data_IF_671801510305
#
_entry.id   IF_671801510305
#
_cell.length_a   1.000
_cell.length_b   1.000
_cell.length_c   1.000
_cell.angle_alpha   90.00
_cell.angle_beta   90.00
_cell.angle_gamma   90.00
#
_symmetry.space_group_name_H-M   'P 1'
#
loop_
_entity.id
_entity.type
_entity.pdbx_description
1 polymer ?
#
# COMPACT_ATOMS: atom_id res chain seq x y z
N UNK A 1 -15.17 43.54 36.22
CA UNK A 1 -14.40 44.08 35.13
C UNK A 1 -14.77 42.12 34.23
N UNK A 2 -14.28 42.13 33.30
CA UNK A 2 -14.26 40.84 32.98
C UNK A 2 -15.32 41.10 30.92
N UNK A 3 -16.12 42.03 30.80
CA UNK A 3 -16.13 43.00 29.77
C UNK A 3 -15.43 42.51 28.40
N UNK A 4 -16.19 41.75 27.47
CA UNK A 4 -15.14 41.61 26.18
C UNK A 4 -15.31 42.98 25.26
N UNK A 5 -14.45 43.75 24.75
CA UNK A 5 -14.02 45.04 24.18
C UNK A 5 -14.18 44.48 22.67
N UNK A 6 -13.59 43.84 22.56
CA UNK A 6 -13.03 43.68 21.02
C UNK A 6 -11.74 43.00 20.63
N UNK A 7 -11.71 42.74 19.56
CA UNK A 7 -10.82 42.16 18.61
C UNK A 7 -9.65 43.21 18.08
N UNK A 8 -8.40 42.84 18.23
CA UNK A 8 -7.46 43.89 17.71
C UNK A 8 -6.42 43.47 16.83
N UNK A 9 -6.41 43.69 15.30
CA UNK A 9 -5.56 43.56 14.50
C UNK A 9 -4.08 43.55 14.38
N UNK A 10 -3.45 42.62 14.11
CA UNK A 10 -1.98 43.39 14.03
C UNK A 10 -1.54 44.42 13.99
N UNK A 11 -0.61 45.24 14.84
CA UNK A 11 -0.51 46.63 14.58
C UNK A 11 0.12 47.60 16.25
N UNK A 12 -0.05 48.43 16.04
CA UNK A 12 -0.15 49.81 17.16
C UNK A 12 -1.42 49.69 17.65
N UNK A 13 -1.05 49.18 19.28
CA UNK A 13 -1.99 49.28 19.84
C UNK A 13 -2.08 49.81 21.14
N UNK A 14 -2.65 50.73 21.84
CA UNK A 14 -2.27 51.11 23.35
C UNK A 14 -3.26 50.20 23.97
N UNK A 15 -3.04 49.70 25.57
CA UNK A 15 -3.10 48.87 26.17
C UNK A 15 -3.09 49.24 27.46
N UNK A 16 -4.12 49.53 28.11
CA UNK A 16 -3.52 50.15 29.75
C UNK A 16 -4.42 48.96 30.95
N UNK A 17 -2.81 48.73 31.24
CA UNK A 17 -2.61 47.39 32.03
C UNK A 17 -3.85 47.19 32.82
N UNK A 18 -4.02 48.38 33.91
CA UNK A 18 -5.14 48.33 34.73
C UNK A 18 -6.26 48.49 34.53
N UNK A 19 -7.04 48.27 33.67
CA UNK A 19 -8.43 48.17 33.03
C UNK A 19 -8.60 47.04 32.00
N UNK A 20 -7.55 46.54 31.05
CA UNK A 20 -7.11 46.19 30.10
C UNK A 20 -6.81 44.49 29.84
N UNK A 21 -7.09 43.80 29.43
CA UNK A 21 -6.14 42.56 29.24
C UNK A 21 -6.32 42.05 28.07
N UNK A 22 -4.97 42.22 27.46
CA UNK A 22 -4.42 41.39 25.55
C UNK A 22 -4.29 39.81 26.36
N UNK A 23 -5.02 39.02 25.47
CA UNK A 23 -4.74 37.88 24.90
C UNK A 23 -4.10 37.48 23.55
N UNK A 24 -3.01 37.41 23.48
CA UNK A 24 -2.81 37.52 22.30
C UNK A 24 -2.77 36.05 21.73
N UNK A 25 -3.28 35.62 20.72
CA UNK A 25 -3.82 34.47 19.49
C UNK A 25 -3.28 33.93 18.70
N UNK A 26 -2.02 33.23 18.26
CA UNK A 26 -1.34 32.83 17.29
C UNK A 26 -2.68 32.30 16.34
N UNK A 27 -2.88 32.79 15.15
CA UNK A 27 -3.83 32.17 14.13
C UNK A 27 -2.94 31.23 12.72
N UNK A 28 -1.91 31.17 13.15
CA UNK A 28 -1.63 30.31 12.00
C UNK A 28 -1.58 28.36 12.23
N UNK A 29 -1.53 27.62 11.06
CA UNK A 29 -1.84 26.52 11.41
C UNK A 29 -0.63 25.27 12.60
N UNK A 30 -1.51 25.00 13.53
CA UNK A 30 -0.46 24.08 14.67
C UNK A 30 -0.32 22.65 14.59
N UNK A 31 -0.02 21.99 15.38
CA UNK A 31 0.12 20.68 14.88
C UNK A 31 -0.40 20.20 16.70
N UNK A 32 -1.08 19.21 16.89
CA UNK A 32 -1.39 18.63 18.13
C UNK A 32 -1.44 17.42 17.84
N UNK A 33 -0.32 16.98 19.46
CA UNK A 33 -0.12 14.81 18.67
C UNK A 33 -1.11 15.03 19.94
N UNK A 34 -1.92 13.66 19.30
CA UNK A 34 -2.67 12.77 20.08
C UNK A 34 -1.94 11.71 20.38
N UNK A 35 -1.99 11.61 22.06
CA UNK A 35 -1.46 10.29 22.56
C UNK A 35 -1.83 8.81 22.01
N UNK A 36 -1.50 7.77 22.37
CA UNK A 36 -1.88 6.47 22.33
C UNK A 36 -2.80 6.24 22.94
N UNK A 37 -3.87 6.12 21.85
CA UNK A 37 -5.43 5.24 22.77
C UNK A 37 -5.36 3.95 22.29
N UNK A 38 -5.81 3.25 23.51
CA UNK A 38 -6.18 1.96 23.25
C UNK A 38 -7.59 1.69 23.30
N UNK A 39 -7.95 0.82 21.98
CA UNK A 39 -9.28 0.54 21.55
C UNK A 39 -10.09 -0.11 21.05
N UNK A 40 -10.84 -0.82 21.11
CA UNK A 40 -11.32 -2.92 20.69
C UNK A 40 -12.10 -2.10 19.47
N UNK A 41 -11.60 -2.58 18.35
CA UNK A 41 -12.01 -2.92 17.10
C UNK A 41 -13.48 -3.89 17.05
N UNK A 42 -14.45 -3.40 16.13
CA UNK A 42 -15.77 -3.96 16.34
C UNK A 42 -15.65 -5.70 16.13
N UNK A 43 -14.04 -5.94 15.02
CA UNK A 43 -13.99 -7.38 15.58
C UNK A 43 -13.35 -8.20 16.53
N UNK A 44 -13.36 -7.33 17.62
CA UNK A 44 -12.95 -7.49 19.42
C UNK A 44 -11.57 -7.72 19.24
N UNK A 45 -10.88 -6.85 18.25
CA UNK A 45 -9.18 -6.86 18.13
C UNK A 45 -8.70 -5.22 19.53
N UNK A 46 -7.71 -6.07 20.08
CA UNK A 46 -7.30 -4.62 20.88
C UNK A 46 -6.19 -4.28 20.12
N UNK A 47 -6.30 -2.52 19.84
CA UNK A 47 -5.37 -2.04 19.33
C UNK A 47 -4.57 -0.63 20.17
N UNK A 48 -4.14 -0.04 19.69
CA UNK A 48 -3.27 1.59 20.40
C UNK A 48 -3.35 2.03 18.84
N UNK A 49 -4.00 3.13 18.43
CA UNK A 49 -3.60 4.30 17.97
C UNK A 49 -3.35 5.27 18.43
N UNK A 50 -2.48 6.60 17.43
CA UNK A 50 -1.95 7.52 17.49
C UNK A 50 -2.06 8.75 16.65
N UNK A 51 -2.49 10.14 16.49
CA UNK A 51 -2.65 10.81 15.38
C UNK A 51 -1.89 12.28 15.71
N UNK A 52 -1.91 13.00 14.50
CA UNK A 52 -1.74 14.60 14.97
C UNK A 52 -2.91 14.94 13.85
N UNK A 53 -3.41 15.99 14.41
CA UNK A 53 -4.65 17.37 14.28
C UNK A 53 -3.72 18.55 13.84
N UNK A 54 -3.97 18.89 12.64
CA UNK A 54 -3.35 20.22 12.69
C UNK A 54 -4.33 21.20 12.26
N UNK A 55 -5.09 22.67 13.21
CA UNK A 55 -5.73 22.97 13.20
C UNK A 55 -5.20 24.36 12.99
N UNK A 56 -6.09 25.33 12.46
CA UNK A 56 -5.96 26.85 13.23
C UNK A 56 -7.03 27.59 13.80
N UNK A 57 -6.82 28.68 14.33
CA UNK A 57 -7.72 29.46 15.08
C UNK A 57 -8.37 30.21 13.66
N UNK A 58 -9.25 29.99 13.54
CA UNK A 58 -10.61 30.98 12.62
C UNK A 58 -11.01 32.12 12.96
N UNK A 59 -11.40 31.95 14.12
CA UNK A 59 -11.85 33.36 15.00
C UNK A 59 -11.41 33.26 16.54
N UNK A 60 -10.69 33.98 16.96
CA UNK A 60 -10.03 34.55 18.13
C UNK A 60 -10.99 35.22 19.09
N UNK A 61 -12.00 35.22 18.44
CA UNK A 61 -12.62 35.99 19.92
C UNK A 61 -13.44 34.99 20.33
N UNK A 62 -14.49 33.62 19.83
CA UNK A 62 -14.53 32.86 19.49
C UNK A 62 -13.36 31.92 20.78
N UNK A 63 -12.32 31.40 20.25
CA UNK A 63 -11.85 30.41 20.80
C UNK A 63 -11.07 31.54 22.22
N UNK A 64 -10.88 32.43 22.65
CA UNK A 64 -10.82 32.87 23.69
C UNK A 64 -11.86 32.99 24.99
N UNK A 65 -13.30 33.16 24.29
CA UNK A 65 -14.85 33.46 24.94
C UNK A 65 -15.11 31.88 25.14
N UNK A 66 -15.21 30.90 24.37
CA UNK A 66 -15.86 29.78 24.90
C UNK A 66 -15.08 28.38 25.35
N UNK A 67 -13.73 28.98 24.97
CA UNK A 67 -12.83 27.55 25.82
C UNK A 67 -11.36 28.32 26.25
N UNK A 68 -11.27 27.50 27.34
CA UNK A 68 -10.57 28.02 28.45
C UNK A 68 -9.15 27.52 27.95
N UNK A 69 -8.89 26.19 27.36
CA UNK A 69 -7.41 26.24 26.78
C UNK A 69 -8.30 25.08 25.69
N UNK A 70 -8.26 25.96 24.42
CA UNK A 70 -8.66 25.52 23.21
C UNK A 70 -7.70 24.22 22.67
N UNK A 71 -6.10 23.96 22.92
CA UNK A 71 -5.68 23.26 22.64
C UNK A 71 -5.62 22.09 23.21
N UNK A 72 -6.52 22.00 24.72
CA UNK A 72 -6.49 20.80 25.59
C UNK A 72 -8.19 20.35 24.99
N UNK A 73 -8.74 21.14 24.60
CA UNK A 73 -9.94 20.29 24.52
C UNK A 73 -10.07 20.31 23.35
N UNK A 74 -8.97 20.61 22.05
CA UNK A 74 -9.07 19.87 20.70
C UNK A 74 -8.60 18.20 21.04
N UNK A 75 -7.43 18.39 21.76
CA UNK A 75 -6.81 16.74 22.07
C UNK A 75 -7.97 15.85 22.44
N UNK A 76 -8.56 16.79 23.51
CA UNK A 76 -9.58 15.45 24.29
C UNK A 76 -10.43 15.30 23.41
N UNK A 77 -11.26 16.03 22.43
CA UNK A 77 -12.24 15.74 21.68
C UNK A 77 -11.85 14.62 20.19
N UNK A 78 -10.46 14.86 20.17
CA UNK A 78 -9.53 13.75 19.09
C UNK A 78 -9.87 12.71 19.53
N UNK A 79 -9.13 12.70 20.62
CA UNK A 79 -9.20 11.28 21.34
C UNK A 79 -10.21 10.24 21.62
N UNK A 80 -11.73 11.62 22.04
CA UNK A 80 -13.12 10.38 21.53
C UNK A 80 -13.33 10.29 20.66
N UNK A 81 -13.00 11.27 19.84
CA UNK A 81 -13.44 10.69 18.13
C UNK A 81 -12.87 9.71 17.37
N UNK A 82 -11.66 9.70 18.08
CA UNK A 82 -10.69 8.31 17.45
C UNK A 82 -11.37 7.31 18.22
N UNK A 83 -11.46 6.73 19.26
CA UNK A 83 -11.72 5.56 19.71
C UNK A 83 -13.15 5.38 19.32
N UNK A 84 -14.06 6.34 19.35
CA UNK A 84 -15.55 6.16 18.82
C UNK A 84 -15.39 5.34 17.37
N UNK A 85 -14.80 6.16 16.34
CA UNK A 85 -14.70 5.77 15.39
C UNK A 85 -14.15 4.36 14.94
N UNK A 86 -12.95 4.54 15.56
CA UNK A 86 -11.75 3.24 15.50
C UNK A 86 -12.68 2.06 15.83
N UNK A 87 -13.37 2.36 17.47
CA UNK A 87 -13.68 0.89 17.90
C UNK A 87 -15.36 0.67 16.84
N UNK A 88 -15.82 1.29 15.95
CA UNK A 88 -17.16 1.29 14.76
C UNK A 88 -16.16 0.37 13.91
N UNK A 89 -15.22 0.90 13.24
CA UNK A 89 -14.52 0.25 12.40
C UNK A 89 -14.01 -1.62 12.55
N UNK A 90 -13.87 -2.05 11.51
CA UNK A 90 -13.27 -3.40 11.49
C UNK A 90 -11.55 -3.32 11.00
N UNK A 91 -10.65 -4.30 11.79
CA UNK A 91 -9.65 -4.47 11.79
C UNK A 91 -8.79 -3.87 9.83
N UNK A 92 -9.67 -4.54 9.46
CA UNK A 92 -9.22 -4.48 8.37
C UNK A 92 -9.57 -3.21 7.80
N UNK A 93 -10.33 -2.55 7.99
CA UNK A 93 -10.92 -1.32 7.49
C UNK A 93 -10.00 -0.07 7.78
N UNK A 94 -9.81 -0.08 9.11
CA UNK A 94 -8.11 0.63 9.56
C UNK A 94 -6.85 0.58 8.78
N UNK A 95 -6.69 -1.25 8.65
CA UNK A 95 -5.26 -0.60 8.06
C UNK A 95 -5.75 -0.51 6.43
N UNK A 96 -6.53 -0.75 6.03
CA UNK A 96 -6.51 -0.50 4.48
C UNK A 96 -7.33 0.46 3.99
N UNK A 97 -7.81 1.28 4.41
CA UNK A 97 -8.62 2.76 4.12
C UNK A 97 -8.70 3.42 5.39
N UNK A 98 -6.84 4.11 5.97
CA UNK A 98 -7.13 5.17 6.76
C UNK A 98 -7.50 6.12 6.14
N UNK A 99 -7.11 6.68 4.88
CA UNK A 99 -7.83 8.10 4.39
C UNK A 99 -9.31 8.13 4.63
N UNK A 100 -9.75 7.30 4.71
CA UNK A 100 -11.55 7.83 5.03
C UNK A 100 -11.39 7.76 5.86
N UNK A 101 -10.42 6.85 6.94
CA UNK A 101 -11.10 7.20 8.25
C UNK A 101 -10.52 8.63 8.99
N UNK A 102 -9.34 9.26 8.45
CA UNK A 102 -8.99 10.41 8.82
C UNK A 102 -9.39 11.14 8.71
N UNK A 103 -10.52 11.13 7.25
CA UNK A 103 -11.73 12.17 6.36
C UNK A 103 -12.55 11.96 7.72
N UNK A 104 -13.52 10.75 8.09
CA UNK A 104 -14.09 11.17 9.09
C UNK A 104 -13.75 11.76 10.26
N UNK A 105 -12.81 11.30 11.06
CA UNK A 105 -12.36 11.86 12.24
C UNK A 105 -12.44 13.48 12.14
N UNK A 106 -11.45 13.97 10.66
CA UNK A 106 -11.72 15.59 10.50
C UNK A 106 -13.21 15.87 10.59
N UNK A 107 -13.89 15.49 10.15
CA UNK A 107 -14.85 16.13 9.76
C UNK A 107 -16.13 16.38 10.84
N UNK A 108 -15.80 15.02 11.91
CA UNK A 108 -16.70 15.36 13.47
C UNK A 108 -15.89 16.07 13.65
N UNK A 109 -14.69 16.01 14.03
CA UNK A 109 -13.92 16.90 14.76
C UNK A 109 -14.01 18.52 13.93
N UNK A 110 -14.06 18.85 13.10
CA UNK A 110 -13.87 20.28 12.50
C UNK A 110 -15.83 21.26 12.71
N UNK A 111 -16.59 20.12 13.00
CA UNK A 111 -17.47 20.34 12.96
C UNK A 111 -18.17 21.20 14.76
N UNK A 112 -17.93 20.10 15.25
CA UNK A 112 -17.15 20.04 16.66
C UNK A 112 -16.50 21.48 17.29
N UNK A 113 -15.37 21.65 16.73
CA UNK A 113 -14.71 22.74 17.04
C UNK A 113 -14.59 24.08 16.17
N UNK A 114 -15.75 23.95 15.11
CA UNK A 114 -16.72 25.47 14.10
C UNK A 114 -17.16 26.56 15.51
N UNK A 115 -17.63 25.76 16.63
CA UNK A 115 -18.52 26.88 17.63
C UNK A 115 -17.75 27.26 18.34
N UNK A 116 -16.24 26.54 18.25
CA UNK A 116 -15.41 27.43 19.44
C UNK A 116 -14.18 28.33 18.34
N UNK A 117 -14.60 28.40 16.82
CA UNK A 117 -13.73 29.22 16.29
C UNK A 117 -12.45 28.84 15.80
N UNK A 118 -12.51 27.22 15.73
CA UNK A 118 -10.94 26.62 15.32
C UNK A 118 -11.39 25.53 14.03
N UNK A 119 -10.54 25.50 13.08
CA UNK A 119 -10.91 24.75 12.05
C UNK A 119 -9.65 23.89 11.37
N UNK A 120 -10.04 22.48 11.69
CA UNK A 120 -9.53 21.52 11.42
C UNK A 120 -8.90 21.63 9.99
N UNK A 121 -7.76 21.78 9.87
CA UNK A 121 -7.21 21.61 8.04
C UNK A 121 -7.01 19.65 7.66
N UNK A 122 -6.22 19.14 8.72
CA UNK A 122 -6.34 18.48 8.42
C UNK A 122 -5.47 17.00 9.48
N UNK A 123 -6.09 15.59 9.59
CA UNK A 123 -6.37 14.39 10.62
C UNK A 123 -5.45 13.53 9.92
N UNK A 124 -4.19 12.89 10.68
CA UNK A 124 -3.54 12.26 10.20
C UNK A 124 -3.29 11.29 11.56
N UNK A 125 -3.36 9.41 10.79
CA UNK A 125 -3.13 8.53 11.88
C UNK A 125 -1.49 8.16 11.48
N UNK A 126 -0.98 8.26 12.93
CA UNK A 126 0.39 7.84 13.03
C UNK A 126 0.59 6.13 12.87
N UNK A 127 0.67 6.02 14.19
CA UNK A 127 1.00 4.37 14.63
C UNK A 127 -0.55 3.84 14.84
N UNK A 128 -0.72 2.17 14.40
CA UNK A 128 -1.52 1.58 14.80
C UNK A 128 -0.39 -0.11 15.28
N UNK A 129 -0.73 0.05 16.67
CA UNK A 129 -0.01 -1.33 17.72
C UNK A 129 -0.83 -1.77 17.51
N UNK A 130 -1.02 -3.59 17.35
CA UNK A 130 -1.20 -4.28 17.51
C UNK A 130 -0.69 -5.59 18.63
N UNK A 131 -1.15 -5.89 19.43
CA UNK A 131 -0.27 -7.08 20.47
C UNK A 131 0.43 -8.01 19.67
N UNK A 132 1.21 -8.37 20.22
CA UNK A 132 2.28 -9.49 19.58
C UNK A 132 1.68 -10.69 19.33
N UNK A 133 1.14 -11.00 19.76
CA UNK A 133 0.73 -12.54 19.32
C UNK A 133 -0.55 -12.06 17.80
N UNK A 134 -1.21 -10.93 18.17
CA UNK A 134 -2.14 -10.63 16.88
C UNK A 134 -1.61 -10.28 15.73
N UNK A 135 -0.37 -9.40 15.53
CA UNK A 135 0.58 -9.09 14.70
C UNK A 135 1.21 -10.29 13.70
N UNK A 136 1.98 -11.44 14.40
CA UNK A 136 2.38 -12.58 14.20
C UNK A 136 1.41 -13.35 12.78
N UNK A 137 -0.15 -13.66 14.06
CA UNK A 137 -1.20 -14.15 12.93
C UNK A 137 -1.45 -13.64 11.54
N UNK A 138 -1.67 -12.02 11.99
CA UNK A 138 -1.84 -11.73 10.48
C UNK A 138 -0.83 -11.89 9.65
N UNK A 139 1.12 -11.51 10.04
CA UNK A 139 1.92 -11.68 9.25
C UNK A 139 1.46 -12.82 8.47
N UNK A 140 1.59 -14.25 9.42
CA UNK A 140 1.32 -15.14 8.71
C UNK A 140 0.01 -15.59 7.76
N UNK A 141 -1.25 -14.68 7.99
CA UNK A 141 -2.27 -14.58 6.99
C UNK A 141 -1.62 -14.08 6.05
N UNK A 142 -1.16 -12.75 6.06
CA UNK A 142 -0.76 -12.33 4.95
C UNK A 142 0.40 -13.01 4.41
N UNK A 143 1.24 -13.46 4.93
CA UNK A 143 2.35 -14.94 3.90
C UNK A 143 1.69 -16.07 3.15
N UNK A 144 0.76 -16.05 3.80
CA UNK A 144 -0.62 -17.07 3.02
C UNK A 144 -1.11 -16.57 2.01
N UNK A 145 -1.60 -15.48 2.28
CA UNK A 145 -2.31 -15.09 1.01
C UNK A 145 -1.43 -14.14 -0.14
N UNK A 146 -0.33 -13.68 0.03
CA UNK A 146 0.50 -13.60 -0.89
C UNK A 146 1.29 -14.60 -1.83
N UNK A 147 1.32 -15.78 -0.75
CA UNK A 147 1.71 -17.14 -1.68
C UNK A 147 0.58 -17.48 -2.85
N UNK A 148 -0.59 -17.52 -2.02
CA UNK A 148 -1.85 -17.96 -2.98
C UNK A 148 -1.90 -17.29 -4.32
N UNK A 149 -1.68 -15.75 -4.01
CA UNK A 149 -1.80 -14.69 -4.76
C UNK A 149 -0.53 -15.56 -5.85
N UNK A 150 0.82 -15.32 -5.40
CA UNK A 150 2.15 -16.00 -6.52
C UNK A 150 1.99 -17.02 -7.22
N UNK A 151 1.27 -18.07 -6.51
CA UNK A 151 0.45 -19.75 -7.16
C UNK A 151 -0.17 -19.24 -8.05
N UNK A 152 -1.36 -18.50 -8.60
CA UNK A 152 -2.10 -18.03 -9.37
C UNK A 152 -1.67 -16.84 -10.32
N UNK A 153 -0.85 -16.14 -9.88
CA UNK A 153 -0.07 -15.29 -10.75
C UNK A 153 0.79 -16.25 -11.66
N UNK A 154 1.44 -17.23 -11.19
CA UNK A 154 2.12 -17.98 -12.18
C UNK A 154 1.65 -18.86 -12.75
N UNK A 155 0.71 -19.55 -12.52
CA UNK A 155 -0.54 -19.84 -13.34
C UNK A 155 -0.57 -19.65 -14.46
N UNK A 156 -1.35 -18.51 -14.45
CA UNK A 156 -1.84 -17.64 -15.27
C UNK A 156 -0.84 -17.23 -16.22
N UNK A 157 0.41 -17.07 -15.74
CA UNK A 157 1.85 -16.84 -16.52
C UNK A 157 2.29 -18.23 -17.64
N UNK A 158 1.89 -18.98 -16.65
CA UNK A 158 2.04 -20.26 -17.20
C UNK A 158 0.98 -20.28 -18.89
N UNK A 159 -0.10 -20.18 -19.05
CA UNK A 159 -1.00 -20.66 -19.60
C UNK A 159 -0.91 -19.40 -20.78
N UNK A 160 -0.42 -18.51 -20.78
CA UNK A 160 -0.21 -16.86 -21.05
C UNK A 160 0.92 -17.45 -21.98
N UNK A 161 2.33 -17.81 -21.04
CA UNK A 161 3.45 -17.96 -21.89
C UNK A 161 2.78 -19.41 -23.26
N UNK A 162 1.97 -20.75 -22.50
CA UNK A 162 1.80 -21.32 -23.24
C UNK A 162 0.87 -21.28 -24.92
N UNK A 163 0.29 -20.53 -24.44
CA UNK A 163 -0.83 -20.02 -25.67
C UNK A 163 0.23 -19.36 -26.89
N UNK A 164 1.13 -18.25 -26.24
CA UNK A 164 2.22 -17.58 -27.13
C UNK A 164 2.94 -18.42 -27.60
N UNK A 165 3.81 -19.04 -27.20
CA UNK A 165 4.53 -20.81 -27.51
C UNK A 165 3.65 -21.48 -28.99
N UNK A 166 2.46 -21.59 -28.34
CA UNK A 166 1.77 -22.41 -29.27
C UNK A 166 1.59 -21.57 -31.02
N UNK A 167 0.89 -20.40 -30.50
CA UNK A 167 0.86 -19.35 -31.69
C UNK A 167 2.28 -19.23 -32.48
N UNK A 168 3.74 -19.16 -31.67
CA UNK A 168 4.92 -19.01 -32.09
C UNK A 168 5.16 -20.34 -32.56
N UNK A 169 4.68 -21.89 -32.28
CA UNK A 169 5.27 -22.31 -32.81
C UNK A 169 4.14 -22.93 -34.35
N UNK A 170 2.47 -22.17 -34.44
CA UNK A 170 2.29 -22.12 -35.80
C UNK A 170 2.86 -21.66 -36.64
N UNK A 171 3.26 -20.02 -36.35
CA UNK A 171 3.86 -19.13 -37.08
C UNK A 171 5.45 -19.92 -37.84
N UNK A 172 5.99 -20.77 -36.96
CA UNK A 172 7.28 -21.50 -37.34
C UNK A 172 7.11 -22.45 -38.35
N UNK A 173 6.25 -23.13 -37.91
CA UNK A 173 5.74 -24.21 -39.18
C UNK A 173 5.04 -23.81 -40.16
N UNK A 174 4.57 -22.73 -40.44
CA UNK A 174 4.36 -22.10 -41.54
C UNK A 174 5.36 -21.23 -42.66
N UNK A 175 6.79 -21.29 -42.30
CA UNK A 175 7.95 -20.53 -42.33
C UNK A 175 8.66 -21.81 -42.97
N UNK A 176 9.41 -22.45 -44.25
CA UNK A 176 9.86 -23.27 -44.53
C UNK A 176 11.39 -22.78 -44.11
N UNK A 177 12.11 -23.38 -43.61
CA UNK A 177 13.44 -22.82 -42.42
C UNK A 177 13.32 -22.43 -41.51
N UNK A 178 12.63 -21.83 -40.83
CA UNK A 178 12.26 -20.73 -39.86
C UNK A 178 12.61 -21.88 -38.12
N UNK A 179 12.22 -22.97 -38.39
CA UNK A 179 12.41 -24.00 -37.22
C UNK A 179 14.47 -24.50 -37.04
N UNK A 180 14.96 -24.18 -38.27
CA UNK A 180 16.25 -24.53 -38.51
C UNK A 180 16.93 -22.76 -37.74
N UNK A 181 16.74 -21.77 -38.13
CA UNK A 181 17.27 -20.63 -37.62
C UNK A 181 16.94 -20.54 -36.12
N UNK A 182 15.72 -21.03 -35.63
CA UNK A 182 15.10 -20.90 -34.05
C UNK A 182 16.42 -21.96 -33.29
N UNK A 183 16.64 -22.92 -33.78
CA UNK A 183 17.20 -23.92 -33.17
C UNK A 183 18.72 -23.71 -33.26
N UNK A 184 19.23 -22.97 -34.32
CA UNK A 184 20.73 -22.39 -34.45
C UNK A 184 20.43 -21.02 -33.49
N UNK A 185 19.83 -20.17 -33.26
CA UNK A 185 19.58 -19.41 -32.37
C UNK A 185 19.69 -19.48 -30.83
N UNK A 186 19.36 -20.91 -30.54
CA UNK A 186 18.93 -21.22 -29.50
C UNK A 186 20.01 -21.86 -28.64
N UNK A 187 20.92 -22.59 -30.00
CA UNK A 187 22.51 -22.73 -29.74
C UNK A 187 23.62 -22.11 -29.49
N UNK A 188 23.05 -20.61 -29.97
CA UNK A 188 24.07 -19.90 -29.91
C UNK A 188 23.69 -18.98 -28.64
N UNK A 189 22.36 -18.61 -27.91
CA UNK A 189 21.98 -18.12 -26.52
C UNK A 189 22.49 -19.20 -25.43
N UNK A 190 22.77 -20.45 -25.57
CA UNK A 190 23.33 -21.87 -24.87
C UNK A 190 24.99 -21.23 -25.00
N UNK A 191 25.62 -21.11 -25.96
CA UNK A 191 27.03 -21.04 -26.00
C UNK A 191 27.08 -19.90 -25.68
N UNK A 192 26.64 -18.47 -25.16
CA UNK A 192 26.75 -17.18 -24.65
C UNK A 192 27.03 -17.37 -22.68
N UNK A 193 26.52 -18.84 -21.95
CA UNK A 193 25.90 -18.71 -20.99
C UNK A 193 27.46 -19.08 -20.72
N UNK A 194 28.97 -18.74 -19.70
CA UNK A 194 29.80 -19.63 -19.18
C UNK A 194 29.74 -20.53 -18.73
N UNK A 195 28.79 -21.43 -18.38
CA UNK A 195 28.91 -22.48 -18.06
C UNK A 195 29.18 -24.05 -18.74
N UNK A 196 30.31 -24.57 -18.70
CA UNK A 196 30.79 -25.34 -19.51
C UNK A 196 30.13 -26.97 -19.64
N UNK A 197 29.08 -26.70 -19.07
CA UNK A 197 28.34 -27.99 -19.47
C UNK A 197 27.11 -27.88 -20.46
N UNK A 198 27.08 -28.36 -21.82
CA UNK A 198 26.14 -28.16 -22.78
C UNK A 198 25.50 -29.82 -23.00
N UNK A 199 24.58 -29.83 -22.11
CA UNK A 199 23.30 -31.06 -22.50
C UNK A 199 22.52 -30.95 -23.56
N UNK A 200 23.03 -31.91 -24.26
CA UNK A 200 22.28 -32.18 -25.44
C UNK A 200 21.25 -32.98 -25.43
N UNK A 201 20.07 -32.71 -25.09
CA UNK A 201 18.54 -33.35 -25.93
C UNK A 201 18.41 -33.60 -26.63
N UNK A 202 19.03 -34.48 -27.28
CA UNK A 202 18.60 -34.92 -29.18
C UNK A 202 16.68 -35.79 -28.71
N UNK A 203 15.95 -35.03 -29.87
CA UNK A 203 14.59 -35.51 -29.92
C UNK A 203 14.87 -37.16 -30.22
N UNK A 204 14.05 -37.88 -29.84
CA UNK A 204 14.10 -39.27 -29.84
C UNK A 204 13.76 -39.53 -31.70
N UNK A 205 13.52 -38.48 -32.17
CA UNK A 205 12.97 -38.53 -33.50
C UNK A 205 14.18 -38.51 -34.70
N UNK A 206 14.92 -37.53 -34.13
CA UNK A 206 16.21 -37.49 -34.73
C UNK A 206 17.07 -39.04 -34.83
N UNK A 207 16.92 -39.44 -33.93
CA UNK A 207 18.33 -40.63 -33.59
C UNK A 207 17.35 -42.01 -34.02
N UNK A 208 15.78 -41.84 -34.19
CA UNK A 208 14.96 -43.09 -35.62
C UNK A 208 15.16 -42.54 -36.38
N UNK A 209 15.80 -41.66 -37.21
CA UNK A 209 15.58 -41.42 -38.90
C UNK A 209 17.20 -42.02 -39.30
N UNK A 210 18.43 -41.35 -37.60
CA UNK A 210 19.93 -41.64 -38.29
C UNK A 210 20.06 -43.28 -38.38
N UNK A 211 18.90 -44.22 -37.39
CA UNK A 211 18.45 -45.81 -37.28
C UNK A 211 18.29 -46.12 -38.87
N UNK A 212 16.71 -45.58 -38.91
CA UNK A 212 16.16 -45.86 -40.27
C UNK A 212 17.07 -45.74 -41.87
N UNK A 213 18.34 -44.31 -41.59
CA UNK A 213 18.98 -44.59 -42.74
C UNK A 213 20.13 -45.50 -42.32
N UNK A 214 20.71 -46.01 -41.38
CA UNK A 214 21.16 -46.78 -41.36
C UNK A 214 20.98 -48.73 -41.68
N UNK A 215 19.80 -48.52 -41.62
CA UNK A 215 18.99 -49.58 -42.35
C UNK A 215 18.74 -50.07 -43.88
N UNK A 216 18.73 -48.82 -44.40
CA UNK A 216 18.55 -48.64 -45.59
C UNK A 216 20.34 -48.68 -46.16
N UNK A 217 20.97 -47.93 -45.67
CA UNK A 217 22.47 -48.18 -46.25
C UNK A 217 22.84 -49.65 -46.43
N UNK A 218 22.38 -50.70 -44.63
CA UNK A 218 22.73 -52.28 -44.85
C UNK A 218 21.81 -52.89 -45.77
N UNK A 219 20.76 -52.78 -46.14
CA UNK A 219 20.01 -53.38 -47.50
C UNK A 219 20.45 -53.15 -48.90
N UNK A 220 20.57 -51.73 -49.01
CA UNK A 220 21.26 -51.18 -50.08
C UNK A 220 22.47 -52.01 -50.62
N UNK A 221 23.27 -52.20 -49.47
CA UNK A 221 24.79 -53.25 -49.86
C UNK A 221 24.70 -54.75 -49.88
N UNK A 222 23.46 -55.36 -49.40
CA UNK A 222 23.05 -57.08 -49.13
C UNK A 222 22.95 -56.79 -50.97
N UNK A 223 21.88 -56.17 -51.29
CA UNK A 223 21.59 -56.27 -53.10
C UNK A 223 22.54 -55.95 -54.03
N UNK A 224 23.86 -55.69 -53.64
CA UNK A 224 24.81 -55.45 -54.54
C UNK A 224 26.14 -56.65 -54.49
N UNK A 225 25.79 -57.91 -53.45
CA UNK A 225 26.48 -59.24 -53.45
C UNK A 225 25.92 -59.95 -53.86
N UNK A 226 24.60 -60.45 -54.59
CA UNK A 226 24.26 -60.41 -55.52
C UNK A 226 24.60 -60.93 -56.39
#
# INVERSE_FOLDING_TARGET
MGKYTGIRNPGWSIVVPIFQRMIKVDMRVKAVDVPDQKVITRDNVSASINAVIYYKVADAAKAVLEVENFYFAVSQLAQTTMRNIVGSAELDEVLAEREKLSQRIKEIIDKETDEWGISVENVELKDFFLPDDMERTIAKQAEAERERRAVIIKAEGEVAAAENMATAAKMLAQAPGALHLRTLQSLNDLSSDQSNTVVFATPIEVLRAVEGLNQWFSSSQAEKSE
#
